data_IF_850228557897
#
_entry.id   IF_850228557897
#
_cell.length_a   1.000
_cell.length_b   1.000
_cell.length_c   1.000
_cell.angle_alpha   90.00
_cell.angle_beta   90.00
_cell.angle_gamma   90.00
#
_symmetry.space_group_name_H-M   'P 1'
#
loop_
_entity.id
_entity.type
_entity.pdbx_description
1 polymer ?
#
# COMPACT_ATOMS: atom_id res chain seq x y z
N UNK A 1 4.00 -4.83 10.31
CA UNK A 1 2.31 -4.81 9.94
C UNK A 1 2.50 -4.54 8.46
N UNK A 2 1.49 -5.98 7.70
CA UNK A 2 1.14 -5.71 6.98
C UNK A 2 -0.15 -5.38 6.25
N UNK A 3 -0.01 -4.57 5.06
CA UNK A 3 -1.06 -3.20 4.79
C UNK A 3 -1.75 -3.84 3.04
N UNK A 4 -2.81 -3.80 3.12
CA UNK A 4 -3.01 -3.98 2.01
C UNK A 4 -3.53 -2.44 1.34
N UNK A 5 -3.35 -2.32 0.00
CA UNK A 5 -3.50 -1.20 -0.58
C UNK A 5 -4.66 -1.65 -2.00
N UNK A 6 -5.81 -0.67 -1.86
CA UNK A 6 -6.87 -0.83 -3.23
C UNK A 6 -6.76 0.01 -3.69
N UNK A 7 -7.56 -0.15 -5.07
CA UNK A 7 -7.95 1.44 -5.70
C UNK A 7 -6.85 2.20 -6.35
N UNK A 8 -5.63 1.36 -7.01
CA UNK A 8 -4.29 2.51 -6.48
C UNK A 8 -4.01 2.73 -8.04
N UNK A 9 -3.90 3.92 -8.47
CA UNK A 9 -3.46 3.92 -9.82
C UNK A 9 -2.25 3.53 -10.68
N UNK A 10 -2.12 2.88 -11.98
CA UNK A 10 -1.93 2.03 -12.75
C UNK A 10 -0.42 2.55 -13.10
N UNK A 11 -0.20 3.91 -12.98
CA UNK A 11 0.68 4.58 -12.98
C UNK A 11 1.75 4.44 -12.13
N UNK A 12 1.25 4.26 -10.89
CA UNK A 12 1.99 4.27 -9.37
C UNK A 12 2.98 3.17 -9.38
N UNK A 13 4.42 3.38 -9.36
CA UNK A 13 5.31 2.26 -9.12
C UNK A 13 5.48 2.22 -7.88
N UNK A 14 6.05 1.11 -7.20
CA UNK A 14 6.60 0.30 -6.34
C UNK A 14 7.50 1.30 -5.25
N UNK A 15 8.01 2.62 -5.87
CA UNK A 15 9.27 3.87 -5.32
C UNK A 15 8.39 4.42 -4.63
N UNK A 16 7.27 4.96 -5.69
CA UNK A 16 6.28 6.33 -5.56
C UNK A 16 5.38 5.46 -4.15
N UNK A 17 5.08 4.22 -4.59
CA UNK A 17 4.23 3.76 -3.16
C UNK A 17 5.17 3.97 -2.42
N UNK A 18 6.13 3.21 -2.11
CA UNK A 18 6.71 3.47 -0.85
C UNK A 18 7.16 4.20 -0.28
N UNK A 19 7.44 5.57 -0.89
CA UNK A 19 7.77 6.92 -0.46
C UNK A 19 6.25 7.36 0.29
N UNK A 20 4.79 6.77 -0.17
CA UNK A 20 4.02 7.46 0.20
C UNK A 20 3.95 6.83 1.98
N UNK A 21 4.26 5.79 2.05
CA UNK A 21 4.65 4.90 3.49
C UNK A 21 5.42 5.45 4.28
N UNK A 22 6.81 5.79 3.18
CA UNK A 22 7.93 6.12 4.27
C UNK A 22 7.97 7.28 5.14
N UNK A 23 6.79 8.19 4.76
CA UNK A 23 6.42 9.39 5.84
C UNK A 23 6.19 8.93 6.87
N UNK A 24 5.98 7.49 7.13
CA UNK A 24 5.27 7.39 8.84
C UNK A 24 6.07 6.57 9.43
N UNK A 25 7.05 5.69 8.57
CA UNK A 25 7.79 5.04 9.45
C UNK A 25 9.10 4.43 8.55
N UNK A 26 9.48 3.54 9.08
CA UNK A 26 10.36 2.33 8.09
C UNK A 26 9.13 1.89 7.83
N UNK A 27 9.65 1.51 6.08
CA UNK A 27 9.03 0.53 5.25
C UNK A 27 9.71 -0.94 5.16
N UNK A 28 9.76 -2.02 5.47
CA UNK A 28 9.87 -3.52 5.17
C UNK A 28 10.34 -3.92 3.91
N UNK A 29 8.91 -3.77 3.15
CA UNK A 29 8.53 -4.26 1.80
C UNK A 29 7.78 -3.41 0.97
N UNK A 30 7.42 -3.40 -0.24
CA UNK A 30 6.85 -3.02 -0.83
C UNK A 30 6.34 -3.45 -2.49
N UNK A 31 5.23 -4.41 -2.16
CA UNK A 31 4.97 -4.82 -3.52
C UNK A 31 3.54 -4.99 -4.51
N UNK A 32 3.81 -4.65 -5.55
CA UNK A 32 2.66 -4.02 -6.50
C UNK A 32 2.12 -5.43 -7.03
N UNK A 33 0.98 -5.61 -6.98
CA UNK A 33 0.19 -7.26 -7.93
C UNK A 33 0.14 -6.28 -9.54
N UNK A 34 0.94 -6.97 -9.86
CA UNK A 34 0.69 -6.69 -11.76
C UNK A 34 0.18 -8.30 -11.94
N UNK A 35 -1.07 -7.82 -13.09
CA UNK A 35 -1.45 -8.97 -14.18
C UNK A 35 -0.17 -9.59 -14.79
N UNK A 36 -0.59 -10.93 -14.87
CA UNK A 36 0.57 -11.85 -15.45
C UNK A 36 0.62 -11.93 -16.91
N UNK A 37 -0.57 -11.26 -17.43
CA UNK A 37 -0.46 -11.42 -19.08
C UNK A 37 -0.15 -10.12 -19.82
N UNK A 38 -0.75 -9.27 -18.80
CA UNK A 38 -0.54 -8.03 -19.64
C UNK A 38 0.47 -7.14 -18.90
N UNK A 39 1.17 -7.61 -17.26
CA UNK A 39 1.99 -6.94 -17.23
C UNK A 39 1.55 -5.16 -16.10
N UNK A 40 0.46 -5.44 -16.75
CA UNK A 40 -0.37 -3.78 -15.79
C UNK A 40 -0.45 -3.90 -14.45
N UNK A 41 -0.35 -2.99 -13.95
CA UNK A 41 -1.05 -3.65 -12.43
C UNK A 41 -1.98 -3.35 -12.07
N UNK A 42 -2.60 -4.19 -11.18
CA UNK A 42 -3.91 -4.45 -11.04
C UNK A 42 -4.74 -3.49 -9.99
N UNK A 43 -3.95 -2.36 -9.65
CA UNK A 43 -4.18 -1.28 -8.79
C UNK A 43 -4.21 -1.75 -7.57
N UNK A 44 -3.62 -3.10 -6.99
CA UNK A 44 -3.45 -3.75 -5.55
C UNK A 44 -1.99 -3.48 -5.36
N UNK A 45 -2.11 -3.41 -4.00
CA UNK A 45 -0.26 -3.79 -3.36
C UNK A 45 -0.34 -3.93 -1.74
N UNK A 46 0.75 -4.44 -1.85
CA UNK A 46 0.90 -4.98 -0.24
C UNK A 46 1.98 -3.80 0.42
N UNK A 47 2.34 -3.37 1.75
CA UNK A 47 3.13 -2.41 1.95
C UNK A 47 3.46 -3.13 3.57
N UNK A 48 4.91 -3.40 4.05
CA UNK A 48 5.02 -4.48 4.95
C UNK A 48 5.52 -3.54 5.90
N UNK A 49 5.09 -2.67 6.87
CA UNK A 49 5.77 -1.75 7.84
C UNK A 49 6.24 -2.35 8.87
N UNK A 50 7.63 -1.94 8.95
CA UNK A 50 8.76 -2.35 10.63
C UNK A 50 8.03 -2.18 11.87
N UNK A 51 7.29 -1.29 11.98
CA UNK A 51 6.69 -1.12 13.39
C UNK A 51 4.83 -0.76 13.18
N UNK A 52 4.48 -2.00 13.67
CA UNK A 52 2.84 -1.27 14.15
C UNK A 52 2.34 -0.19 14.16
N UNK A 53 3.02 0.44 15.30
CA UNK A 53 2.48 1.93 16.00
C UNK A 53 2.34 2.89 14.47
N UNK A 54 3.48 2.67 13.44
CA UNK A 54 3.66 3.62 12.20
C UNK A 54 2.73 3.04 11.31
N UNK A 55 2.69 1.87 11.11
CA UNK A 55 1.48 1.04 10.02
C UNK A 55 0.12 1.32 10.27
N UNK A 56 -0.41 1.55 11.51
CA UNK A 56 -1.40 2.04 11.51
C UNK A 56 -1.80 3.36 11.53
N UNK A 57 -0.72 4.53 12.06
CA UNK A 57 -0.19 5.97 11.42
C UNK A 57 -0.78 6.07 10.08
N UNK A 58 0.03 5.13 9.25
CA UNK A 58 0.27 5.52 7.67
C UNK A 58 -1.33 4.67 7.45
N UNK A 59 -2.16 3.92 7.87
CA UNK A 59 -3.26 3.68 7.13
C UNK A 59 -4.65 4.96 7.56
N UNK A 60 -4.48 5.30 8.41
CA UNK A 60 -5.23 6.52 9.52
C UNK A 60 -5.42 7.50 7.96
N UNK A 61 -3.51 7.67 7.54
CA UNK A 61 -3.85 9.13 6.78
C UNK A 61 -3.75 9.18 5.53
N UNK A 62 -3.59 7.91 5.10
CA UNK A 62 -3.53 7.39 3.57
C UNK A 62 -4.85 6.54 2.92
N UNK A 63 -5.60 6.26 3.89
CA UNK A 63 -6.85 5.35 3.73
C UNK A 63 -8.11 6.68 3.39
N UNK A 64 -8.33 6.64 1.89
CA UNK A 64 -9.11 7.83 1.23
C UNK A 64 -8.63 8.88 0.77
N UNK A 65 -7.10 8.54 0.98
CA UNK A 65 -6.74 10.13 -0.14
C UNK A 65 -6.92 9.82 -1.09
N UNK A 66 -7.10 11.15 -1.87
CA UNK A 66 -6.70 11.12 -3.28
C UNK A 66 -5.36 11.12 -4.24
N UNK A 67 -5.10 10.12 -4.48
CA UNK A 67 -4.10 10.34 -5.17
C UNK A 67 -3.97 9.68 -6.73
N UNK A 68 -3.62 10.55 -7.59
CA UNK A 68 -3.78 11.13 -9.05
C UNK A 68 -5.20 10.83 -9.39
N UNK A 69 -5.80 11.18 -8.59
CA UNK A 69 -7.29 11.05 -9.06
C UNK A 69 -8.46 9.89 -8.62
N UNK A 70 -7.80 9.00 -7.45
CA UNK A 70 -8.39 7.88 -7.31
C UNK A 70 -8.02 7.79 -5.68
N UNK A 71 -9.22 7.46 -4.93
CA UNK A 71 -9.42 7.72 -3.71
C UNK A 71 -8.93 6.14 -2.82
N UNK A 72 -7.75 6.14 -2.59
CA UNK A 72 -7.00 5.06 -2.08
C UNK A 72 -8.04 4.14 -0.54
N UNK A 73 -7.69 3.00 -1.24
CA UNK A 73 -8.46 2.48 0.27
C UNK A 73 -7.52 1.59 0.58
N UNK A 74 -6.75 1.91 1.94
CA UNK A 74 -5.89 1.35 2.86
C UNK A 74 -6.38 0.61 4.01
N UNK A 75 -5.89 -0.75 4.68
CA UNK A 75 -6.29 -1.34 5.22
C UNK A 75 -5.34 -2.73 5.70
N UNK A 76 -5.94 -3.01 6.95
CA UNK A 76 -4.62 -3.49 7.71
C UNK A 76 -4.93 -5.16 6.83
N UNK A 77 -3.67 -5.87 6.30
CA UNK A 77 -3.85 -7.00 5.38
C UNK A 77 -3.40 -8.49 6.06
N UNK A 78 -3.30 -7.96 7.61
CA UNK A 78 -2.70 -9.28 8.31
C UNK A 78 -3.66 -10.23 8.41
N UNK A 79 -2.77 -11.26 7.81
CA UNK A 79 -3.17 -12.64 8.21
C UNK A 79 -3.89 -13.22 9.40
N UNK A 80 -4.92 -13.85 9.14
CA UNK A 80 -5.46 -14.49 10.68
C UNK A 80 -4.69 -15.83 10.69
N UNK A 81 -4.17 -15.49 12.46
CA UNK A 81 -3.82 -17.61 12.78
C UNK A 81 -5.23 -17.37 13.75
N UNK A 82 -4.96 -19.25 13.59
CA UNK A 82 -5.64 -19.87 14.09
C UNK A 82 -5.07 -20.69 14.84
#
# INVERSE_FOLDING_TARGET
>A
MKIFVKNLDRDINEAQLEGLFAQFGEVESTKIIYDTITWESKGFAFIEMVKKEEGTKAIEALNGKDIKGRELIVQVAEERRR
#
